data_IF_275621674767
#
_entry.id   IF_275621674767
#
_cell.length_a   1.000
_cell.length_b   1.000
_cell.length_c   1.000
_cell.angle_alpha   90.00
_cell.angle_beta   90.00
_cell.angle_gamma   90.00
#
_symmetry.space_group_name_H-M   'P 1'
#
loop_
_entity.id
_entity.type
_entity.pdbx_description
1 polymer ?
#
# COMPACT_ATOMS: atom_id res chain seq x y z
N UNK A 1 -17.23 -1.03 -16.11
CA UNK A 1 -16.75 0.05 -16.75
C UNK A 1 -16.16 0.76 -15.71
N UNK A 2 -14.39 0.71 -15.62
CA UNK A 2 -13.74 1.37 -14.60
C UNK A 2 -13.23 2.48 -15.57
N UNK A 3 -14.05 4.09 -14.78
CA UNK A 3 -13.87 5.38 -14.93
C UNK A 3 -12.32 5.59 -14.88
N UNK A 4 -11.14 6.36 -15.25
CA UNK A 4 -10.05 6.88 -15.46
C UNK A 4 -9.98 7.98 -14.71
N UNK A 5 -9.32 7.33 -13.57
CA UNK A 5 -8.30 9.25 -12.61
C UNK A 5 -7.73 9.88 -13.64
N UNK A 6 -7.83 10.25 -14.96
CA UNK A 6 -7.15 11.20 -15.74
C UNK A 6 -8.18 12.29 -16.42
N UNK A 7 -8.38 13.39 -15.71
CA UNK A 7 -9.31 14.51 -16.37
C UNK A 7 -7.97 14.79 -16.73
N UNK A 8 -6.43 14.81 -16.98
CA UNK A 8 -5.67 15.32 -17.98
C UNK A 8 -4.54 14.04 -18.72
N UNK A 9 -4.92 13.98 -19.51
CA UNK A 9 -4.08 12.99 -20.45
C UNK A 9 -2.93 12.82 -19.90
N UNK A 10 -2.34 11.18 -19.90
CA UNK A 10 -1.02 11.21 -19.91
C UNK A 10 0.59 11.23 -20.90
N UNK A 11 0.05 12.72 -21.33
CA UNK A 11 0.78 13.52 -22.47
C UNK A 11 2.36 13.57 -21.98
N UNK A 12 2.53 13.70 -20.90
CA UNK A 12 3.65 14.55 -20.79
C UNK A 12 4.39 12.93 -19.72
N UNK A 13 4.44 12.93 -18.51
CA UNK A 13 5.33 11.86 -17.92
C UNK A 13 4.24 10.89 -17.75
N UNK A 14 5.31 9.48 -18.37
CA UNK A 14 3.96 7.89 -18.01
C UNK A 14 5.15 7.15 -18.24
N UNK A 15 4.62 5.48 -17.76
CA UNK A 15 5.08 4.22 -17.84
C UNK A 15 4.28 3.76 -18.78
N UNK A 16 4.64 2.96 -19.81
CA UNK A 16 3.75 2.17 -20.94
C UNK A 16 4.38 0.71 -20.78
N UNK A 17 3.46 -0.24 -20.63
CA UNK A 17 4.22 -1.62 -20.28
C UNK A 17 3.47 -2.29 -21.70
N UNK A 18 4.38 -3.23 -22.71
CA UNK A 18 3.96 -3.53 -23.68
C UNK A 18 4.13 -4.91 -23.61
N UNK A 19 3.31 -5.79 -23.46
CA UNK A 19 3.13 -7.35 -23.56
C UNK A 19 4.14 -8.02 -25.58
N UNK A 20 5.34 -8.00 -24.79
CA UNK A 20 6.04 -8.66 -25.98
C UNK A 20 7.67 -8.00 -25.44
N UNK A 21 8.25 -8.60 -26.62
CA UNK A 21 9.92 -8.09 -26.46
C UNK A 21 10.28 -7.03 -27.09
N UNK A 22 9.57 -6.35 -27.43
CA UNK A 22 9.64 -5.16 -28.38
C UNK A 22 8.71 -4.33 -28.19
N UNK A 23 8.84 -2.92 -28.93
CA UNK A 23 8.19 -1.92 -28.46
C UNK A 23 6.78 -1.83 -29.69
N UNK A 24 6.71 -2.67 -30.12
CA UNK A 24 6.02 -3.11 -31.40
C UNK A 24 4.61 -4.12 -30.56
N UNK A 25 4.96 -4.70 -29.74
CA UNK A 25 3.77 -5.45 -28.93
C UNK A 25 2.51 -4.80 -28.92
N UNK A 26 1.61 -5.92 -27.94
CA UNK A 26 0.61 -5.04 -27.66
C UNK A 26 0.44 -4.30 -26.21
N UNK A 27 0.23 -2.59 -26.10
CA UNK A 27 -0.05 -1.70 -25.14
C UNK A 27 -0.68 -1.98 -24.65
N UNK A 28 -0.46 -2.49 -22.98
CA UNK A 28 -1.49 -2.12 -21.86
C UNK A 28 -1.79 -1.04 -21.54
N UNK A 29 -1.34 0.20 -22.16
CA UNK A 29 -1.76 1.40 -22.18
C UNK A 29 -0.74 1.93 -21.23
N UNK A 30 -1.29 3.30 -21.11
CA UNK A 30 -0.18 4.39 -20.38
C UNK A 30 -0.38 5.00 -19.01
N UNK A 31 0.21 4.56 -18.07
CA UNK A 31 0.12 5.00 -16.29
C UNK A 31 0.77 5.82 -15.91
N UNK A 32 0.10 6.83 -15.46
CA UNK A 32 0.88 8.43 -15.37
C UNK A 32 -0.52 8.42 -14.18
N UNK A 33 0.09 9.50 -13.01
CA UNK A 33 -0.37 10.27 -11.95
C UNK A 33 0.31 9.34 -10.42
N UNK A 34 -0.34 8.92 -9.72
CA UNK A 34 0.14 8.81 -7.86
C UNK A 34 -0.84 7.09 -7.84
N UNK A 35 -1.30 6.53 -8.70
CA UNK A 35 -2.14 5.20 -8.60
C UNK A 35 -1.40 4.46 -8.80
N UNK A 36 -1.00 3.51 -8.56
CA UNK A 36 -0.57 2.21 -8.53
C UNK A 36 -1.45 1.23 -9.54
N UNK A 37 -0.94 0.97 -10.39
CA UNK A 37 -1.70 0.52 -12.03
C UNK A 37 -1.83 -1.04 -11.14
N UNK A 38 -2.96 -1.97 -11.75
CA UNK A 38 -3.06 -3.45 -11.32
C UNK A 38 -2.04 -4.51 -11.75
N UNK A 39 -1.54 -5.74 -11.29
CA UNK A 39 -0.99 -5.99 -12.03
C UNK A 39 -1.09 -6.47 -13.46
N UNK A 40 0.01 -5.93 -14.15
CA UNK A 40 0.25 -6.46 -15.70
C UNK A 40 0.96 -8.25 -15.65
N UNK A 41 0.19 -8.69 -16.16
CA UNK A 41 0.78 -10.00 -16.87
C UNK A 41 1.11 -10.34 -17.68
N UNK A 42 2.16 -10.66 -18.54
CA UNK A 42 2.57 -11.19 -20.29
C UNK A 42 1.93 -12.35 -20.34
N UNK A 43 1.67 -12.21 -21.35
CA UNK A 43 1.01 -13.44 -22.46
C UNK A 43 1.71 -14.55 -23.02
N UNK A 44 3.53 -13.80 -22.71
CA UNK A 44 4.68 -14.67 -22.98
C UNK A 44 6.05 -14.34 -22.52
N UNK A 45 7.17 -14.67 -22.92
CA UNK A 45 8.28 -14.80 -21.92
C UNK A 45 8.74 -13.39 -21.71
N UNK A 46 8.45 -11.98 -22.12
CA UNK A 46 8.70 -10.88 -22.32
C UNK A 46 7.60 -9.81 -22.04
N UNK A 47 8.31 -8.46 -21.46
CA UNK A 47 7.44 -7.72 -21.56
C UNK A 47 8.48 -6.41 -21.30
N UNK A 48 8.12 -5.36 -22.11
CA UNK A 48 8.63 -4.28 -22.04
C UNK A 48 8.15 -3.22 -21.26
N UNK A 49 8.99 -2.51 -20.88
CA UNK A 49 8.65 -1.00 -19.80
C UNK A 49 9.28 -0.19 -20.63
N UNK A 50 8.02 0.95 -21.23
CA UNK A 50 8.78 2.26 -21.36
C UNK A 50 8.27 3.01 -20.29
N UNK A 51 9.28 4.11 -19.68
CA UNK A 51 9.22 5.40 -19.33
C UNK A 51 9.75 6.22 -20.42
N UNK A 52 8.86 7.04 -20.30
CA UNK A 52 9.01 8.92 -20.83
C UNK A 52 8.41 9.94 -19.91
N UNK A 53 9.17 10.74 -20.02
CA UNK A 53 9.18 12.00 -18.86
C UNK A 53 9.04 13.29 -20.15
N UNK A 54 8.10 13.97 -20.05
CA UNK A 54 7.94 15.21 -20.93
C UNK A 54 8.72 16.35 -20.21
N UNK A 55 8.97 17.90 -20.46
CA UNK A 55 9.27 18.70 -20.13
C UNK A 55 9.09 19.53 -18.96
N UNK A 56 8.40 19.11 -18.51
CA UNK A 56 7.93 19.29 -17.10
C UNK A 56 8.45 19.71 -15.59
N UNK A 57 8.82 21.09 -15.29
CA UNK A 57 9.49 21.30 -14.55
C UNK A 57 9.28 21.22 -12.96
N UNK A 58 8.95 19.82 -13.04
CA UNK A 58 8.83 19.67 -11.58
C UNK A 58 8.89 17.94 -11.57
N UNK A 59 9.87 17.98 -10.82
CA UNK A 59 10.55 16.43 -10.45
C UNK A 59 9.46 15.70 -9.54
N UNK A 60 8.93 14.01 -9.92
CA UNK A 60 8.35 13.46 -8.96
C UNK A 60 9.18 12.05 -8.30
N UNK A 61 8.50 11.40 -7.39
CA UNK A 61 9.56 10.34 -6.92
C UNK A 61 9.75 9.23 -8.01
N UNK A 62 8.79 8.93 -9.27
CA UNK A 62 8.62 8.28 -10.33
C UNK A 62 7.89 6.62 -9.90
N UNK A 63 8.42 5.51 -10.76
CA UNK A 63 7.83 4.32 -10.29
C UNK A 63 8.78 3.63 -9.29
N UNK A 64 8.63 2.46 -9.35
CA UNK A 64 8.85 1.37 -8.83
C UNK A 64 8.15 0.23 -8.81
N UNK A 65 8.83 -0.55 -9.73
CA UNK A 65 8.13 -1.93 -9.99
C UNK A 65 8.59 -3.51 -9.48
N UNK A 66 7.86 -4.18 -9.42
CA UNK A 66 9.06 -5.77 -9.16
C UNK A 66 8.41 -6.66 -10.25
N UNK A 67 8.80 -7.84 -10.25
CA UNK A 67 8.19 -8.69 -11.27
C UNK A 67 8.51 -10.05 -10.71
N UNK A 68 7.48 -11.26 -11.06
CA UNK A 68 7.68 -12.53 -10.77
C UNK A 68 7.57 -13.44 -11.82
N UNK A 69 8.39 -14.54 -12.15
CA UNK A 69 8.01 -15.61 -13.43
C UNK A 69 6.77 -15.72 -12.74
N UNK A 70 5.84 -15.86 -13.74
CA UNK A 70 4.45 -16.78 -13.57
C UNK A 70 4.37 -17.99 -14.48
N UNK A 71 4.39 -19.17 -13.68
CA UNK A 71 4.57 -20.26 -13.75
C UNK A 71 3.58 -21.30 -15.02
N UNK A 72 2.50 -20.20 -14.38
CA UNK A 72 1.36 -20.37 -15.52
C UNK A 72 0.18 -18.91 -15.72
N UNK A 73 0.39 -18.56 -16.71
CA UNK A 73 -0.36 -17.49 -16.91
C UNK A 73 -1.57 -16.84 -16.93
N UNK A 74 -1.88 -18.13 -16.62
CA UNK A 74 -3.82 -18.11 -15.62
C UNK A 74 -3.99 -17.44 -14.71
N UNK A 75 -2.75 -17.90 -13.66
CA UNK A 75 -2.55 -17.51 -12.54
C UNK A 75 -2.46 -16.09 -12.52
N UNK A 76 -3.35 -15.12 -12.82
CA UNK A 76 -3.54 -13.61 -12.35
C UNK A 76 -3.36 -13.50 -10.84
N UNK A 77 -2.37 -12.92 -9.83
CA UNK A 77 -2.28 -12.59 -8.89
C UNK A 77 -3.63 -11.65 -8.70
N UNK A 78 -4.44 -11.71 -7.86
CA UNK A 78 -5.58 -10.86 -7.22
C UNK A 78 -4.79 -9.21 -7.85
N UNK A 79 -5.52 -8.46 -8.34
CA UNK A 79 -4.72 -7.03 -8.65
C UNK A 79 -5.47 -6.54 -6.89
N UNK A 80 -4.05 -5.45 -6.48
CA UNK A 80 -4.35 -4.85 -5.54
C UNK A 80 -4.99 -4.08 -6.00
N UNK A 81 -6.80 -3.69 -5.19
CA UNK A 81 -7.51 -2.91 -5.60
C UNK A 81 -7.00 -1.56 -5.25
N UNK A 82 -6.80 -0.74 -6.12
CA UNK A 82 -6.28 1.09 -5.65
C UNK A 82 -6.82 1.85 -4.19
N UNK A 83 -8.29 1.28 -4.50
CA UNK A 83 -8.92 1.48 -3.07
C UNK A 83 -8.41 1.42 -1.62
N UNK A 84 -7.64 0.18 -1.59
CA UNK A 84 -7.25 -0.51 -0.26
C UNK A 84 -5.82 -0.45 0.23
N UNK A 85 -5.67 1.18 -1.03
CA UNK A 85 -4.12 1.14 -0.74
C UNK A 85 -3.49 2.79 -0.45
N UNK A 86 -2.72 3.02 0.67
CA UNK A 86 -2.53 4.54 1.30
C UNK A 86 -1.60 5.20 0.54
N UNK A 87 -2.05 5.66 -0.27
CA UNK A 87 -1.46 6.93 -0.73
C UNK A 87 -2.00 8.58 -1.26
N UNK A 88 -1.52 9.81 -1.75
CA UNK A 88 -1.62 10.55 -1.49
C UNK A 88 -3.20 10.81 -2.82
N UNK A 89 -3.72 11.53 -2.37
CA UNK A 89 -4.83 11.60 -3.26
C UNK A 89 -6.01 10.29 -3.52
N UNK A 90 -5.86 9.22 -2.83
CA UNK A 90 -7.00 8.70 -2.68
C UNK A 90 -8.22 8.66 -1.33
N UNK A 91 -9.32 8.43 -1.97
CA UNK A 91 -10.72 8.77 -1.47
C UNK A 91 -10.74 8.19 -0.66
N UNK A 92 -10.21 7.20 -0.59
CA UNK A 92 -10.61 6.01 0.73
C UNK A 92 -9.74 5.48 1.66
N UNK A 93 -8.59 6.24 1.88
CA UNK A 93 -7.62 6.40 2.42
C UNK A 93 -7.92 6.52 3.99
N UNK A 94 -9.33 7.22 4.31
CA UNK A 94 -9.98 6.72 6.04
C UNK A 94 -10.94 5.61 5.70
N UNK A 95 -11.21 4.65 4.72
CA UNK A 95 -11.85 3.30 5.34
C UNK A 95 -11.01 2.34 3.99
N UNK A 96 -9.86 2.46 4.64
CA UNK A 96 -9.10 1.05 3.30
C UNK A 96 -9.71 -0.40 4.45
N UNK A 97 -9.87 -1.35 3.61
CA UNK A 97 -10.72 -2.48 4.09
C UNK A 97 -9.38 -3.59 3.33
N UNK A 98 -9.20 -4.37 4.33
CA UNK A 98 -8.52 -5.81 4.28
C UNK A 98 -9.29 -7.06 4.70
N UNK A 99 -9.73 -7.63 3.86
CA UNK A 99 -10.13 -9.19 4.51
C UNK A 99 -9.70 -9.88 4.28
N UNK A 100 -9.53 -10.84 4.64
CA UNK A 100 -8.58 -12.43 4.62
C UNK A 100 -7.89 -13.46 5.29
N UNK A 101 -7.05 -14.22 5.58
CA UNK A 101 -6.23 -14.63 6.40
C UNK A 101 -4.83 -14.32 6.61
N UNK A 102 -4.76 -13.12 5.25
CA UNK A 102 -3.14 -13.18 5.59
C UNK A 102 -3.69 -11.53 4.26
N UNK A 103 -2.18 -10.14 4.51
CA UNK A 103 -2.66 -9.25 3.54
C UNK A 103 -1.60 -8.46 4.12
N UNK A 104 -1.20 -7.43 3.29
CA UNK A 104 -0.28 -6.10 3.96
C UNK A 104 -0.68 -4.99 3.80
N UNK A 105 -0.43 -4.29 4.61
CA UNK A 105 -0.59 -2.76 4.49
C UNK A 105 1.14 -2.17 4.62
N UNK A 106 0.86 -0.82 3.70
CA UNK A 106 2.67 -0.08 4.14
C UNK A 106 1.98 1.36 3.79
N UNK A 107 3.01 2.31 4.44
CA UNK A 107 2.76 3.43 3.90
C UNK A 107 3.15 3.60 2.59
N UNK A 108 2.60 4.76 1.59
CA UNK A 108 3.28 4.94 0.13
C UNK A 108 4.55 5.28 -0.06
N UNK A 109 4.73 4.97 -1.00
CA UNK A 109 6.05 5.18 -2.25
C UNK A 109 7.59 4.67 -1.23
N UNK A 110 8.81 4.96 -1.65
CA UNK A 110 10.26 4.91 -1.17
C UNK A 110 10.05 5.83 0.67
N UNK A 111 9.74 6.96 0.45
CA UNK A 111 9.16 7.99 1.34
C UNK A 111 8.02 8.61 1.47
N UNK A 112 7.31 8.34 2.32
CA UNK A 112 6.07 8.94 3.13
C UNK A 112 6.26 10.06 3.02
N UNK A 113 4.90 10.92 2.02
CA UNK A 113 4.43 12.40 1.98
C UNK A 113 3.93 12.68 3.51
N UNK A 114 4.17 14.13 3.70
CA UNK A 114 3.50 14.68 4.59
C UNK A 114 1.78 14.99 4.50
N UNK A 115 1.15 15.07 5.70
CA UNK A 115 -0.15 15.50 5.88
C UNK A 115 -1.05 14.16 5.47
N UNK A 116 -0.07 12.72 5.29
CA UNK A 116 -1.07 11.79 5.10
C UNK A 116 -1.42 11.16 6.16
N UNK A 117 -2.95 10.52 6.03
CA UNK A 117 -4.09 10.05 7.24
C UNK A 117 -4.52 8.81 6.23
N UNK A 118 -4.03 7.63 6.82
CA UNK A 118 -4.47 6.40 6.43
C UNK A 118 -4.94 5.29 7.20
N UNK A 119 -6.19 5.00 6.98
CA UNK A 119 -7.23 3.83 7.96
C UNK A 119 -7.69 2.71 7.94
N UNK A 120 -6.86 1.53 7.96
CA UNK A 120 -7.06 0.28 7.66
C UNK A 120 -8.13 -0.48 8.54
N UNK A 121 -9.11 -1.27 8.16
CA UNK A 121 -9.82 -1.81 8.75
C UNK A 121 -9.33 -3.60 8.59
N UNK A 122 -8.94 -4.38 9.02
CA UNK A 122 -8.42 -5.49 9.04
C UNK A 122 -8.96 -6.45 9.62
N UNK A 123 -9.95 -7.34 8.65
CA UNK A 123 -10.68 -8.35 8.98
C UNK A 123 -10.28 -9.67 8.91
N UNK A 124 -10.22 -10.60 9.69
CA UNK A 124 -9.67 -12.28 9.57
C UNK A 124 -11.43 -12.59 9.85
N UNK A 125 -10.80 -14.12 9.00
CA UNK A 125 -12.43 -14.77 9.52
C UNK A 125 -12.67 -15.16 10.68
N UNK A 126 -14.31 -15.23 11.12
CA UNK A 126 -14.94 -16.01 12.14
C UNK A 126 -13.65 -17.21 12.65
N UNK A 127 -14.22 -16.90 14.29
CA UNK A 127 -13.23 -17.83 15.25
C UNK A 127 -11.77 -17.94 14.86
N UNK A 128 -11.01 -16.50 14.40
CA UNK A 128 -9.75 -16.05 14.41
C UNK A 128 -9.43 -14.72 15.06
N UNK A 129 -8.09 -14.28 15.52
CA UNK A 129 -7.85 -13.16 15.70
C UNK A 129 -6.29 -12.65 14.56
N UNK A 130 -6.65 -11.57 14.74
CA UNK A 130 -5.28 -10.88 14.38
C UNK A 130 -4.09 -11.05 14.80
N UNK A 131 -3.18 -10.81 13.78
CA UNK A 131 -1.79 -10.57 14.21
C UNK A 131 -1.25 -9.90 13.35
N UNK A 132 -0.65 -8.61 13.66
CA UNK A 132 0.01 -7.61 12.91
C UNK A 132 1.14 -8.09 13.18
N UNK A 133 2.23 -7.83 12.32
CA UNK A 133 3.40 -8.04 11.74
C UNK A 133 4.71 -7.15 11.65
N UNK A 134 5.23 -6.00 11.89
CA UNK A 134 6.15 -4.90 11.03
C UNK A 134 7.37 -5.65 10.68
N UNK A 135 7.50 -5.48 9.23
CA UNK A 135 8.49 -6.09 8.43
C UNK A 135 9.65 -4.77 8.03
N UNK A 136 9.51 -3.53 8.04
CA UNK A 136 9.69 -2.38 8.13
C UNK A 136 9.09 -1.31 8.67
N UNK A 137 10.13 -0.48 9.64
CA UNK A 137 9.19 0.25 10.34
C UNK A 137 10.50 1.94 10.32
N UNK A 138 10.30 3.12 9.66
CA UNK A 138 11.31 4.29 9.59
C UNK A 138 10.15 5.12 9.68
N UNK A 139 10.07 5.99 11.32
CA UNK A 139 9.15 7.21 11.00
C UNK A 139 9.38 7.92 11.61
N UNK A 140 9.05 9.28 11.96
CA UNK A 140 9.94 10.23 12.32
C UNK A 140 9.91 9.94 14.05
N UNK A 141 11.34 9.97 14.80
CA UNK A 141 11.50 9.96 16.05
C UNK A 141 10.88 10.76 17.04
N UNK A 142 10.20 12.00 17.11
CA UNK A 142 9.75 12.97 17.81
C UNK A 142 8.59 12.57 17.32
N UNK A 143 7.94 11.62 17.03
CA UNK A 143 6.53 10.83 17.12
C UNK A 143 5.51 11.69 16.29
N UNK A 144 5.92 12.59 15.87
CA UNK A 144 4.73 13.43 15.16
C UNK A 144 4.36 12.77 13.78
N UNK A 145 4.75 12.01 13.36
CA UNK A 145 4.46 10.50 12.77
C UNK A 145 4.43 9.60 13.82
N UNK A 146 2.89 9.06 13.21
CA UNK A 146 3.00 7.38 13.70
C UNK A 146 1.96 6.28 13.35
N UNK A 147 1.99 5.41 13.83
CA UNK A 147 1.13 4.31 13.39
C UNK A 147 0.81 3.83 14.67
N UNK A 148 -0.49 4.00 14.88
CA UNK A 148 -1.75 3.71 16.17
C UNK A 148 -2.55 2.49 15.61
N UNK A 149 -2.08 1.42 16.60
CA UNK A 149 -3.33 0.00 16.62
C UNK A 149 -4.14 -0.14 17.69
N UNK A 150 -5.12 -0.86 17.16
CA UNK A 150 -6.67 -1.03 17.97
C UNK A 150 -7.27 -2.34 17.71
N UNK A 151 -7.90 -2.31 18.43
CA UNK A 151 -8.33 -3.18 18.92
C UNK A 151 -9.86 -3.35 18.52
N UNK A 152 -10.64 -3.86 17.72
CA UNK A 152 -12.00 -4.25 17.19
C UNK A 152 -12.35 -3.30 15.75
N UNK A 153 -13.86 -2.89 15.23
CA UNK A 153 -14.14 -2.59 14.05
C UNK A 153 -13.82 -0.80 14.03
N UNK A 154 -13.81 -0.06 14.72
CA UNK A 154 -13.46 1.62 14.92
C UNK A 154 -12.42 2.10 15.36
N UNK A 155 -11.96 3.42 14.77
CA UNK A 155 -10.93 4.09 16.12
C UNK A 155 -11.29 4.83 17.49
N UNK A 156 -12.64 4.24 17.90
CA UNK A 156 -12.95 4.42 19.12
C UNK A 156 -13.06 2.98 19.90
N UNK A 157 -12.92 2.34 19.60
CA UNK A 157 -11.89 0.56 20.05
C UNK A 157 -10.64 1.18 21.08
N UNK A 158 -10.36 -0.19 21.53
CA UNK A 158 -8.97 0.10 22.51
C UNK A 158 -7.63 0.48 21.77
N UNK A 159 -7.06 1.25 22.01
CA UNK A 159 -5.68 1.73 21.36
C UNK A 159 -5.03 0.18 21.64
N UNK A 160 -3.93 -0.38 20.71
CA UNK A 160 -2.88 -1.35 21.36
C UNK A 160 -1.89 -0.87 21.34
N UNK A 161 -1.76 0.08 20.85
CA UNK A 161 -0.42 1.23 21.16
C UNK A 161 -0.18 2.14 19.54
N UNK A 162 0.78 2.60 19.96
CA UNK A 162 0.77 4.00 19.33
C UNK A 162 2.72 4.37 19.08
N UNK A 163 2.67 4.09 17.88
CA UNK A 163 4.42 3.67 17.43
C UNK A 163 5.30 4.83 16.51
N UNK A 164 6.13 4.90 16.74
CA UNK A 164 6.99 6.03 15.95
C UNK A 164 8.55 5.65 16.38
N UNK A 165 9.61 6.22 15.20
CA UNK A 165 10.85 6.12 15.73
C UNK A 165 11.57 4.74 14.24
N UNK A 166 12.22 4.54 14.52
CA UNK A 166 13.13 3.59 13.65
C UNK A 166 13.34 1.92 14.22
N UNK A 167 12.65 1.91 15.33
CA UNK A 167 12.66 0.60 16.10
C UNK A 167 11.42 0.01 15.88
N UNK A 168 11.62 -1.65 15.00
CA UNK A 168 10.53 -2.30 14.52
C UNK A 168 10.07 -2.72 15.97
N UNK A 169 8.62 -2.48 16.12
CA UNK A 169 7.30 -2.94 16.99
C UNK A 169 7.39 -4.01 17.24
N UNK A 170 7.29 -4.84 18.35
CA UNK A 170 6.45 -5.98 18.33
C UNK A 170 5.43 -6.75 17.98
N UNK A 171 5.13 -7.61 17.66
CA UNK A 171 3.81 -8.86 16.93
C UNK A 171 2.71 -7.81 17.78
N UNK A 172 1.78 -7.22 17.34
CA UNK A 172 0.29 -6.60 17.98
C UNK A 172 -0.80 -7.80 17.73
N UNK A 173 -1.39 -8.35 18.78
CA UNK A 173 -2.45 -9.32 18.70
C UNK A 173 -3.73 -8.45 18.86
N UNK A 174 -5.29 -8.73 18.08
CA UNK A 174 -6.01 -8.34 18.45
C UNK A 174 -6.96 -9.10 19.73
N UNK A 175 -7.41 -8.70 20.80
CA UNK A 175 -8.28 -9.71 21.95
C UNK A 175 -8.79 -10.80 21.49
N UNK A 176 -8.65 -11.68 22.42
CA UNK A 176 -9.19 -13.09 22.15
C UNK A 176 -10.19 -12.77 21.56
N UNK A 177 -11.12 -13.85 20.71
CA UNK A 177 -11.70 -13.58 20.01
C UNK A 177 -12.43 -12.43 19.19
N UNK A 178 -11.87 -11.58 19.28
CA UNK A 178 -11.73 -10.31 18.20
C UNK A 178 -11.33 -10.61 16.85
N UNK A 179 -11.79 -10.61 16.07
CA UNK A 179 -11.58 -10.52 14.28
C UNK A 179 -11.43 -9.32 13.73
N UNK A 180 -11.19 -8.33 14.73
CA UNK A 180 -11.38 -7.26 13.64
C UNK A 180 -10.20 -6.43 14.39
N UNK A 181 -9.31 -5.46 14.07
CA UNK A 181 -8.04 -4.64 14.42
C UNK A 181 -7.94 -3.40 13.09
N UNK A 182 -8.31 -2.32 13.66
CA UNK A 182 -8.10 -1.04 13.05
C UNK A 182 -6.52 -0.17 13.15
N UNK A 183 -6.12 -0.01 11.94
CA UNK A 183 -4.38 0.59 11.98
C UNK A 183 -4.55 2.13 11.19
N UNK A 184 -4.53 2.85 11.94
CA UNK A 184 -4.36 4.00 11.28
C UNK A 184 -2.88 4.94 11.82
N UNK A 185 -2.16 4.88 10.13
CA UNK A 185 -0.94 5.76 10.04
C UNK A 185 -1.34 7.12 9.50
N UNK A 186 -0.70 8.11 10.64
CA UNK A 186 -0.51 9.36 10.52
C UNK A 186 0.69 9.86 10.35
N UNK A 187 0.86 10.95 9.28
CA UNK A 187 2.18 11.99 8.86
C UNK A 187 1.64 13.60 9.02
N UNK A 188 2.54 14.01 10.16
CA UNK A 188 1.95 15.53 10.52
C UNK A 188 2.37 16.23 9.13
N UNK A 189 1.76 17.30 8.75
CA UNK A 189 1.90 18.26 7.70
C UNK A 189 3.24 19.23 7.66
N UNK A 190 4.28 19.35 8.50
CA UNK A 190 5.38 20.31 8.56
C UNK A 190 6.26 19.40 8.57
N UNK A 191 6.43 20.40 7.33
CA UNK A 191 7.72 19.76 6.11
C UNK A 191 9.07 20.26 6.86
N UNK A 192 9.05 21.47 7.19
CA UNK A 192 10.41 22.40 6.90
C UNK A 192 11.82 21.93 8.28
N UNK A 193 12.28 21.56 7.20
CA UNK A 193 14.10 20.74 8.09
C UNK A 193 13.51 19.16 8.31
N UNK A 194 12.26 18.32 7.42
CA UNK A 194 12.27 17.22 8.02
C UNK A 194 13.05 16.50 7.32
N UNK A 195 13.69 15.23 7.58
CA UNK A 195 14.85 14.31 7.07
C UNK A 195 13.35 13.00 6.10
N UNK A 196 13.82 12.58 5.33
CA UNK A 196 12.89 11.81 4.62
C UNK A 196 13.16 10.36 5.17
N UNK A 197 11.79 9.81 5.90
CA UNK A 197 11.51 8.72 6.23
C UNK A 197 10.82 7.22 5.35
N UNK A 198 11.36 5.86 5.43
CA UNK A 198 10.73 4.63 4.49
C UNK A 198 9.34 4.54 4.85
N UNK A 199 8.75 4.82 6.25
CA UNK A 199 7.53 4.82 6.46
C UNK A 199 7.61 3.17 7.35
N UNK A 200 6.52 2.74 7.08
CA UNK A 200 6.71 0.83 7.60
C UNK A 200 5.69 0.24 6.25
N UNK A 201 5.75 -1.16 6.97
CA UNK A 201 5.64 -2.42 5.78
C UNK A 201 5.21 -3.11 7.00
N UNK A 202 3.79 -3.69 6.94
CA UNK A 202 3.45 -4.89 8.32
C UNK A 202 2.11 -5.54 7.48
N UNK A 203 2.55 -7.08 7.82
CA UNK A 203 1.90 -8.00 7.07
C UNK A 203 0.61 -7.92 8.23
N UNK A 204 -0.39 -8.94 8.02
CA UNK A 204 -1.29 -9.49 9.04
C UNK A 204 -1.87 -10.78 8.79
N UNK A 205 -1.51 -11.33 9.34
CA UNK A 205 -2.42 -13.22 9.45
C UNK A 205 -3.56 -13.53 10.76
N UNK A 206 -3.95 -14.41 10.21
CA UNK A 206 -5.63 -14.63 11.21
C UNK A 206 -4.40 -16.16 12.03
N UNK A 207 -4.87 -16.05 13.14
CA UNK A 207 -4.05 -16.80 14.35
C UNK A 207 -5.63 -17.11 14.77
N UNK A 208 -5.48 -18.91 14.97
CA UNK A 208 -6.70 -19.24 15.78
C UNK A 208 -6.61 -18.60 17.19
N UNK A 209 -7.77 -18.48 17.45
CA UNK A 209 -8.83 -18.08 18.80
C UNK A 209 -8.63 -18.73 19.57
N UNK A 210 -8.02 -20.48 19.25
CA UNK A 210 -8.19 -21.09 20.44
C UNK A 210 -6.40 -21.32 20.93
N UNK A 211 -6.50 -20.65 22.17
CA UNK A 211 -5.72 -20.95 23.83
C UNK A 211 -5.87 -22.20 24.49
N UNK A 212 -5.34 -22.63 24.56
CA UNK A 212 -4.91 -23.86 25.45
C UNK A 212 -6.03 -23.17 26.49
#
# INVERSE_FOLDING_TARGET
MVQDGITGGCDADYVEVVDGKYIDGESEGKMCGFGTPDDISSTGRNMMVLFRSGPIRSSFMGFKATFTALHDPTTKTKAVNSSELCYPDNVHNFDLRLTGSEGILESPLTYYPPGLLCEWLITVPEGQRVELIFERFQLDPGCRDHVEVGDGMSLSGTSLGKYCGTTIPENVRSSHRNRYMWVQFYSATDYAGRKPHRGFKATFKAVSSSGC
#
